data_IF_392169947734
#
_entry.id   IF_392169947734
#
_cell.length_a   1.000
_cell.length_b   1.000
_cell.length_c   1.000
_cell.angle_alpha   90.00
_cell.angle_beta   90.00
_cell.angle_gamma   90.00
#
_symmetry.space_group_name_H-M   'P 1'
#
loop_
_entity.id
_entity.type
_entity.pdbx_description
1 polymer ?
#
# COMPACT_ATOMS: atom_id res chain seq x y z
N UNK A 1 11.68 11.31 -8.93
CA UNK A 1 11.54 11.57 -7.88
C UNK A 1 11.84 13.04 -7.07
N UNK A 2 10.85 13.94 -6.33
CA UNK A 2 11.31 15.09 -5.95
C UNK A 2 12.79 14.65 -4.78
N UNK A 3 13.59 15.36 -4.48
CA UNK A 3 14.37 15.46 -3.53
C UNK A 3 13.72 15.66 -1.79
N UNK A 4 13.16 14.98 -1.35
CA UNK A 4 12.75 15.42 0.00
C UNK A 4 13.87 16.10 1.27
N UNK A 5 13.61 16.86 1.76
CA UNK A 5 14.82 17.33 2.96
C UNK A 5 13.97 16.55 3.92
N UNK A 6 14.71 16.46 5.56
CA UNK A 6 14.40 15.47 6.26
C UNK A 6 12.80 15.71 7.10
N UNK A 7 13.29 17.51 7.42
CA UNK A 7 12.02 17.98 8.18
C UNK A 7 10.72 17.57 6.97
N UNK A 8 10.92 17.99 5.49
CA UNK A 8 9.88 17.30 4.53
C UNK A 8 9.30 16.18 4.64
N UNK A 9 10.24 14.74 4.57
CA UNK A 9 9.95 13.73 5.45
C UNK A 9 9.38 13.53 6.42
N UNK A 10 9.84 14.28 7.81
CA UNK A 10 8.96 14.02 9.18
C UNK A 10 7.61 14.93 8.93
N UNK A 11 7.24 16.18 7.73
CA UNK A 11 5.95 16.63 7.93
C UNK A 11 4.69 15.74 7.05
N UNK A 12 5.62 14.69 6.54
CA UNK A 12 4.45 13.82 5.21
C UNK A 12 4.01 12.71 6.81
N UNK A 13 4.85 12.69 7.58
CA UNK A 13 4.15 11.55 8.88
C UNK A 13 3.23 12.32 9.74
N UNK A 14 3.06 13.42 9.77
CA UNK A 14 1.47 14.16 10.22
C UNK A 14 0.61 14.48 8.83
N UNK A 15 0.93 14.36 8.13
CA UNK A 15 0.50 15.28 6.91
C UNK A 15 -0.31 14.54 6.06
N UNK A 16 0.39 13.05 5.95
CA UNK A 16 0.04 12.49 4.85
C UNK A 16 1.29 12.60 3.63
N UNK A 17 1.03 11.74 2.57
CA UNK A 17 2.30 11.84 1.50
C UNK A 17 1.65 12.79 0.35
N UNK A 18 2.30 13.80 -0.51
CA UNK A 18 2.06 14.47 -1.98
C UNK A 18 1.84 13.69 -2.63
N UNK A 19 1.15 13.90 -3.64
CA UNK A 19 0.42 13.78 -5.19
C UNK A 19 1.45 12.92 -5.42
N UNK A 20 2.38 13.51 -5.67
CA UNK A 20 4.20 12.57 -6.70
C UNK A 20 4.32 11.26 -5.70
N UNK A 21 4.60 11.01 -4.61
CA UNK A 21 5.08 10.32 -4.01
C UNK A 21 3.93 9.21 -3.36
N UNK A 22 2.33 9.50 -3.76
CA UNK A 22 1.42 8.57 -3.61
C UNK A 22 1.38 7.74 -5.00
N UNK A 23 1.31 8.86 -5.86
CA UNK A 23 1.53 8.36 -7.49
C UNK A 23 2.70 7.34 -7.65
N UNK A 24 4.16 7.47 -6.84
CA UNK A 24 5.05 6.72 -6.56
C UNK A 24 4.89 5.14 -5.89
N UNK A 25 4.30 5.39 -5.00
CA UNK A 25 3.93 4.35 -4.13
C UNK A 25 2.68 3.06 -4.91
N UNK A 26 1.99 3.69 -5.49
CA UNK A 26 0.54 3.15 -6.25
C UNK A 26 1.88 2.15 -7.47
N UNK A 27 2.67 2.91 -8.30
CA UNK A 27 3.33 2.37 -9.24
C UNK A 27 4.66 0.74 -8.58
N UNK A 28 5.25 1.59 -7.10
CA UNK A 28 6.04 0.42 -6.80
C UNK A 28 4.88 -0.74 -6.61
N UNK A 29 4.01 -0.78 -5.78
CA UNK A 29 3.19 -1.47 -5.54
C UNK A 29 2.78 -2.83 -6.73
N UNK A 30 2.20 -1.84 -7.72
CA UNK A 30 1.77 -2.44 -9.37
C UNK A 30 3.19 -3.30 -9.72
N UNK A 31 4.31 -2.96 -9.66
CA UNK A 31 5.42 -3.26 -9.93
C UNK A 31 5.66 -4.87 -9.30
N UNK A 32 5.38 -4.87 -7.67
CA UNK A 32 5.82 -5.80 -7.19
C UNK A 32 4.17 -6.95 -7.60
N UNK A 33 3.10 -6.38 -7.94
CA UNK A 33 2.46 -7.49 -7.82
C UNK A 33 2.89 -8.36 -8.99
N UNK A 34 3.08 -7.82 -10.18
CA UNK A 34 3.43 -8.20 -11.59
C UNK A 34 5.11 -9.22 -11.24
N UNK A 35 5.61 -8.73 -10.03
CA UNK A 35 6.90 -10.09 -9.58
C UNK A 35 6.90 -11.10 -9.50
N UNK A 36 5.63 -10.62 -8.58
CA UNK A 36 4.73 -11.68 -7.49
C UNK A 36 4.05 -12.81 -8.80
N UNK A 37 3.19 -12.61 -9.64
CA UNK A 37 2.70 -12.97 -10.57
C UNK A 37 3.99 -13.58 -11.29
N UNK A 38 4.57 -13.71 -11.60
CA UNK A 38 6.22 -13.92 -12.49
C UNK A 38 6.64 -14.90 -12.01
N UNK A 39 6.94 -14.42 -9.92
CA UNK A 39 8.34 -15.31 -9.88
C UNK A 39 7.40 -15.84 -8.74
N UNK A 40 6.57 -16.00 -8.05
CA UNK A 40 6.17 -16.32 -7.02
C UNK A 40 6.01 -15.61 -5.58
N UNK A 41 5.54 -15.71 -4.56
CA UNK A 41 6.55 -15.43 -3.22
C UNK A 41 8.31 -14.97 -2.62
N UNK A 42 8.20 -16.56 -2.88
CA UNK A 42 9.87 -17.05 -2.43
C UNK A 42 10.36 -16.24 -2.39
N UNK A 43 10.71 -15.25 -3.23
CA UNK A 43 11.83 -14.03 -3.94
C UNK A 43 11.85 -12.92 -2.92
N UNK A 44 10.42 -12.66 -2.57
CA UNK A 44 10.31 -11.71 -2.06
C UNK A 44 9.75 -11.36 -0.38
N UNK A 45 9.16 -12.54 0.00
CA UNK A 45 8.25 -12.32 1.50
C UNK A 45 9.52 -12.28 2.62
N UNK A 46 10.34 -12.20 2.38
CA UNK A 46 11.60 -11.92 3.06
C UNK A 46 12.61 -10.73 2.84
N UNK A 47 11.88 -10.09 1.90
CA UNK A 47 13.40 -9.39 1.39
C UNK A 47 11.91 -8.12 1.39
N UNK A 48 10.61 -7.81 1.49
CA UNK A 48 9.63 -6.87 1.62
C UNK A 48 9.58 -6.51 3.07
N UNK A 49 9.23 -5.15 3.38
CA UNK A 49 8.46 -5.19 4.65
C UNK A 49 7.24 -5.99 5.02
N UNK A 50 7.03 -6.36 5.81
CA UNK A 50 5.69 -7.18 6.43
C UNK A 50 4.65 -6.37 5.94
N UNK A 51 4.67 -4.94 6.09
CA UNK A 51 3.51 -3.99 5.73
C UNK A 51 3.25 -4.11 3.95
N UNK A 52 3.91 -4.31 3.35
CA UNK A 52 4.39 -4.21 1.77
C UNK A 52 4.33 -5.93 1.22
N UNK A 53 4.46 -6.92 1.78
CA UNK A 53 4.12 -7.98 1.53
C UNK A 53 2.52 -8.08 1.92
N UNK A 54 1.48 -7.43 2.94
CA UNK A 54 0.51 -7.67 3.31
C UNK A 54 -0.35 -6.86 2.03
N UNK A 55 0.13 -5.99 1.77
CA UNK A 55 -0.31 -4.73 0.89
C UNK A 55 -0.69 -5.73 -0.37
N UNK A 56 0.23 -6.04 -1.22
CA UNK A 56 1.02 -7.02 -2.59
C UNK A 56 -0.19 -8.11 -2.15
N UNK A 57 -0.53 -8.85 -1.25
CA UNK A 57 -1.31 -10.25 -0.64
C UNK A 57 -2.51 -9.64 -1.16
N UNK A 58 -2.99 -8.15 -0.80
CA UNK A 58 -4.35 -7.82 -0.52
C UNK A 58 -4.81 -7.46 -1.77
N UNK A 59 -3.91 -6.70 -2.91
CA UNK A 59 -3.98 -6.59 -4.24
C UNK A 59 -4.44 -7.75 -5.01
N UNK A 60 -3.92 -8.76 -4.81
CA UNK A 60 -3.94 -9.75 -5.60
C UNK A 60 -4.96 -10.90 -5.26
N UNK A 61 -5.86 -10.92 -4.14
CA UNK A 61 -6.79 -11.58 -3.07
C UNK A 61 -6.14 -12.60 -2.69
N UNK A 62 -5.06 -12.56 -2.30
CA UNK A 62 -3.88 -13.83 -1.52
C UNK A 62 -4.48 -13.91 -0.46
N UNK A 63 -5.52 -14.50 -0.15
CA UNK A 63 -5.91 -14.82 0.82
C UNK A 63 -5.17 -15.81 2.40
N UNK A 64 -4.75 -16.72 1.31
CA UNK A 64 -3.90 -17.85 2.00
C UNK A 64 -2.45 -16.86 2.71
N UNK A 65 -2.08 -16.70 2.21
CA UNK A 65 -0.96 -15.98 2.82
C UNK A 65 -1.33 -14.39 3.38
N UNK A 66 -2.41 -13.73 3.78
CA UNK A 66 -3.33 -13.10 4.45
C UNK A 66 -3.25 -13.60 5.60
N UNK A 67 -4.14 -14.78 5.80
CA UNK A 67 -3.90 -15.99 6.50
C UNK A 67 -3.32 -16.14 7.58
N UNK A 68 -2.20 -16.63 6.54
CA UNK A 68 -0.53 -17.09 7.43
C UNK A 68 -0.39 -15.50 8.30
N UNK A 69 -0.36 -14.91 7.84
CA UNK A 69 -0.09 -13.04 8.72
C UNK A 69 -0.64 -12.85 9.79
N UNK A 70 -1.60 -13.54 9.52
CA UNK A 70 -2.86 -13.35 10.97
C UNK A 70 -3.24 -11.41 10.64
N UNK A 71 -3.34 -11.13 9.04
CA UNK A 71 -4.44 -9.57 8.74
C UNK A 71 -5.37 -10.42 7.81
N UNK A 72 -6.15 -9.39 7.99
CA UNK A 72 -7.53 -8.71 7.64
C UNK A 72 -7.21 -8.08 6.71
N UNK A 73 -8.38 -7.64 6.05
CA UNK A 73 -8.74 -6.20 5.41
C UNK A 73 -8.71 -4.88 6.19
N UNK A 74 -9.12 -5.00 7.41
CA UNK A 74 -9.19 -3.85 8.05
C UNK A 74 -8.18 -3.40 8.63
N UNK A 75 -7.39 -4.30 9.08
CA UNK A 75 -5.82 -4.44 9.53
C UNK A 75 -4.69 -4.11 8.26
N UNK A 76 -5.18 -4.41 7.11
CA UNK A 76 -3.77 -4.07 5.76
C UNK A 76 -4.53 -2.29 5.25
N UNK A 77 -5.60 -2.60 6.14
CA UNK A 77 -6.30 -0.93 5.06
C UNK A 77 -5.80 0.05 6.08
N UNK A 78 -5.94 0.15 7.17
CA UNK A 78 -5.75 0.61 8.57
C UNK A 78 -4.23 1.12 8.41
N UNK A 79 -3.44 0.28 8.23
CA UNK A 79 -2.30 0.84 8.38
C UNK A 79 -1.72 1.67 7.41
N UNK A 80 -2.11 0.92 6.10
CA UNK A 80 -1.97 1.75 4.87
C UNK A 80 -2.44 3.62 5.17
N UNK A 81 -3.66 3.22 5.62
CA UNK A 81 -3.93 4.84 5.77
C UNK A 81 -3.39 5.44 6.51
N UNK A 82 -2.54 4.95 7.91
CA UNK A 82 -1.45 5.70 8.20
C UNK A 82 -0.20 6.20 7.17
N UNK A 83 0.13 4.92 6.68
CA UNK A 83 1.18 5.72 5.72
C UNK A 83 0.88 6.17 4.60
N UNK A 84 -0.33 6.56 4.00
CA UNK A 84 -0.51 7.18 2.81
C UNK A 84 -1.14 8.64 3.62
N UNK A 85 -1.87 8.83 4.34
CA UNK A 85 -2.38 10.10 5.06
C UNK A 85 -1.47 10.69 6.54
N UNK A 86 -0.89 10.14 6.55
CA UNK A 86 0.00 10.42 7.99
C UNK A 86 -0.75 10.36 9.15
N UNK A 87 -0.59 10.37 10.16
CA UNK A 87 -1.06 10.89 11.08
C UNK A 87 -2.70 11.18 11.31
N UNK A 88 -2.69 12.48 11.40
CA UNK A 88 -3.69 13.23 11.05
C UNK A 88 -5.00 12.86 9.84
N UNK A 89 -4.93 12.15 9.22
CA UNK A 89 -5.41 12.09 7.69
C UNK A 89 -5.73 10.42 7.96
N UNK A 90 -4.37 9.55 8.55
CA UNK A 90 -5.03 8.38 8.73
C UNK A 90 -5.91 7.97 9.79
N UNK A 91 -6.18 8.61 10.82
CA UNK A 91 -7.23 8.52 12.05
C UNK A 91 -8.73 9.17 11.44
N UNK A 92 -8.67 10.10 10.86
CA UNK A 92 -10.21 10.59 10.07
C UNK A 92 -10.39 9.23 9.12
N UNK A 93 -9.74 8.99 8.65
CA UNK A 93 -9.87 7.84 7.30
C UNK A 93 -10.16 6.33 8.21
N UNK A 94 -9.64 6.38 9.28
CA UNK A 94 -9.83 4.62 10.11
C UNK A 94 -11.54 5.32 10.63
N UNK A 95 -11.94 6.49 10.90
CA UNK A 95 -12.84 6.94 11.98
C UNK A 95 -14.20 6.80 10.80
N UNK A 96 -13.86 6.48 9.21
CA UNK A 96 -14.99 6.60 8.15
C UNK A 96 -15.03 5.59 7.78
N UNK A 97 -14.67 4.52 8.43
CA UNK A 97 -14.44 3.32 7.87
C UNK A 97 -13.91 2.90 6.54
N UNK A 98 -12.44 3.67 6.79
CA UNK A 98 -11.36 3.55 5.87
C UNK A 98 -11.65 3.60 4.53
N UNK A 99 -12.39 4.30 4.51
CA UNK A 99 -13.20 4.61 2.89
C UNK A 99 -12.09 5.08 1.71
N UNK A 100 -11.29 6.21 2.03
CA UNK A 100 -10.83 6.54 1.31
C UNK A 100 -9.11 5.82 0.62
N UNK A 101 -8.89 5.10 2.08
CA UNK A 101 -7.57 4.01 1.58
C UNK A 101 -7.92 2.65 0.67
N UNK A 102 -9.62 2.03 1.07
CA UNK A 102 -10.02 1.28 0.48
C UNK A 102 -9.98 1.82 -1.25
N UNK A 103 -10.89 3.00 -1.63
CA UNK A 103 -11.04 3.68 -2.40
C UNK A 103 -9.28 3.54 -3.45
N UNK A 104 -8.42 4.27 -2.64
CA UNK A 104 -7.26 4.12 -3.17
C UNK A 104 -6.38 2.76 -3.71
N UNK A 105 -6.99 1.58 -2.85
CA UNK A 105 -6.47 0.04 -3.32
C UNK A 105 -7.13 -0.49 -4.63
N UNK A 106 -8.71 0.25 -4.76
CA UNK A 106 -9.47 0.01 -5.47
C UNK A 106 -8.26 0.21 -6.76
N UNK A 107 -8.60 2.08 -6.99
CA UNK A 107 -7.77 2.54 -7.93
C UNK A 107 -6.18 1.70 -8.16
N UNK A 108 -5.50 1.39 -7.53
CA UNK A 108 -4.29 0.82 -7.40
C UNK A 108 -4.33 -0.88 -8.51
N UNK A 109 -5.49 -1.57 -8.13
CA UNK A 109 -6.04 -2.74 -8.61
C UNK A 109 -6.18 -2.48 -9.41
N UNK A 110 -6.96 -1.54 -10.45
CA UNK A 110 -7.14 -1.17 -11.45
C UNK A 110 -6.34 -0.72 -12.43
N UNK A 111 -4.84 -0.25 -11.61
CA UNK A 111 -4.30 0.06 -12.87
C UNK A 111 -2.89 -1.11 -13.25
N UNK A 112 -2.57 -1.72 -11.91
CA UNK A 112 -2.38 -3.14 -12.18
C UNK A 112 -2.93 -4.00 -13.23
N UNK A 113 -4.21 -4.04 -13.11
CA UNK A 113 -4.61 -4.80 -14.35
C UNK A 113 -5.09 -4.27 -15.63
N UNK A 114 -4.53 -2.44 -16.12
CA UNK A 114 -4.66 -2.24 -17.04
C UNK A 114 -3.13 -2.43 -17.72
N UNK A 115 -2.56 -2.54 -17.17
CA UNK A 115 -0.67 -2.70 -17.64
C UNK A 115 -0.56 -4.01 -18.36
N UNK A 116 -1.35 -4.80 -17.36
CA UNK A 116 -1.08 -6.09 -17.89
C UNK A 116 -1.67 -6.38 -19.30
N UNK A 117 -2.82 -5.86 -19.93
CA UNK A 117 -2.87 -6.31 -21.39
C UNK A 117 -2.40 -5.67 -22.59
#
# INVERSE_FOLDING_TARGET
>A
MTDYTREQLASHIFSGLPEDLLQHRRDDLVARCRAVRAHGWDNYRYVWSTGEVVAVAYLLDSRELLTEMSEDETTVLRRWAYDLWGIRGGEADDSAGLTRTRKWFMQTRSADLADAE
#
